data_IF_376230687038
#
_entry.id   IF_376230687038
#
_cell.length_a   1.000
_cell.length_b   1.000
_cell.length_c   1.000
_cell.angle_alpha   90.00
_cell.angle_beta   90.00
_cell.angle_gamma   90.00
#
_symmetry.space_group_name_H-M   'P 1'
#
loop_
_entity.id
_entity.type
_entity.pdbx_description
1 polymer ?
#
# COMPACT_ATOMS: atom_id res chain seq x y z
N UNK A 1 0.87 0.22 6.55
CA UNK A 1 0.16 -0.39 7.77
C UNK A 1 -0.85 -1.48 7.25
N UNK A 2 -1.13 -2.44 7.97
CA UNK A 2 -2.56 -3.60 7.20
C UNK A 2 -2.93 -3.90 8.74
N UNK A 3 -4.41 -3.93 8.83
CA UNK A 3 -5.40 -4.55 9.42
C UNK A 3 -6.15 -5.54 8.99
N UNK A 4 -6.61 -6.67 9.32
CA UNK A 4 -7.72 -7.95 9.16
C UNK A 4 -8.18 -8.01 10.21
N UNK A 5 -9.77 -8.43 10.09
CA UNK A 5 -10.30 -9.11 11.00
C UNK A 5 -11.25 -10.18 10.05
N UNK A 6 -11.08 -11.38 11.02
CA UNK A 6 -12.31 -12.60 10.86
C UNK A 6 -13.39 -11.99 11.02
N UNK A 7 -14.45 -11.92 10.26
CA UNK A 7 -15.93 -11.97 11.13
C UNK A 7 -16.30 -13.37 11.80
N UNK A 8 -15.94 -14.26 10.54
CA UNK A 8 -16.08 -15.44 10.61
C UNK A 8 -15.32 -16.16 9.71
N UNK A 9 -15.69 -17.60 10.28
CA UNK A 9 -14.98 -18.88 9.03
C UNK A 9 -15.44 -18.48 7.62
N UNK A 10 -15.65 -17.62 7.14
CA UNK A 10 -16.58 -17.32 5.60
C UNK A 10 -15.91 -16.11 5.31
N UNK A 11 -16.21 -14.86 6.00
CA UNK A 11 -16.15 -13.54 5.88
C UNK A 11 -15.16 -13.10 6.50
N UNK A 12 -13.98 -12.22 5.79
CA UNK A 12 -13.00 -11.49 6.31
C UNK A 12 -12.95 -10.35 5.73
N UNK A 13 -12.73 -9.17 6.71
CA UNK A 13 -12.00 -7.97 6.14
C UNK A 13 -10.50 -7.85 6.42
N UNK A 14 -10.34 -6.49 5.19
CA UNK A 14 -8.99 -6.25 5.28
C UNK A 14 -9.03 -4.44 5.48
N UNK A 15 -8.57 -4.21 5.88
CA UNK A 15 -8.12 -2.45 5.49
C UNK A 15 -6.36 -2.53 5.34
N UNK A 16 -6.27 -1.99 4.42
CA UNK A 16 -4.63 -1.60 4.33
C UNK A 16 -4.36 -0.49 3.92
N UNK A 17 -3.04 0.61 4.07
CA UNK A 17 -2.71 1.63 4.13
C UNK A 17 -1.75 1.79 3.88
N UNK A 18 -1.13 2.22 2.85
CA UNK A 18 0.02 2.58 2.09
C UNK A 18 0.84 3.66 1.76
N UNK A 19 1.55 4.03 2.24
CA UNK A 19 2.35 5.54 1.83
C UNK A 19 1.43 6.88 2.76
N UNK A 20 1.07 6.35 4.15
CA UNK A 20 0.51 6.87 5.43
C UNK A 20 1.30 8.28 5.37
N UNK A 21 2.50 8.10 5.24
CA UNK A 21 3.44 9.19 5.45
C UNK A 21 4.42 9.47 4.54
N UNK A 22 4.08 9.69 3.80
CA UNK A 22 4.73 10.09 1.76
C UNK A 22 5.70 9.61 1.98
N UNK A 23 6.64 8.92 2.29
CA UNK A 23 8.33 8.20 2.14
C UNK A 23 8.28 8.54 0.45
N UNK A 24 8.51 9.53 0.43
CA UNK A 24 9.39 9.43 -2.01
C UNK A 24 10.32 8.27 -1.62
N UNK A 25 9.36 7.68 -2.88
CA UNK A 25 9.96 6.51 -3.42
C UNK A 25 10.94 7.33 -4.43
N UNK A 26 11.98 7.62 -3.88
CA UNK A 26 13.21 7.69 -5.05
C UNK A 26 13.72 6.13 -5.42
N UNK A 27 13.69 6.05 -6.92
CA UNK A 27 14.21 5.18 -7.52
C UNK A 27 15.51 5.66 -8.44
N UNK A 28 16.50 5.70 -7.46
CA UNK A 28 18.08 5.98 -8.73
C UNK A 28 18.62 4.93 -9.75
N UNK A 29 18.17 5.23 -10.85
CA UNK A 29 19.24 4.85 -12.23
C UNK A 29 20.49 4.53 -11.61
N UNK A 30 21.20 3.55 -12.13
CA UNK A 30 22.66 3.37 -11.81
C UNK A 30 23.39 3.98 -12.37
N UNK A 31 22.94 5.70 -12.36
CA UNK A 31 24.23 6.15 -12.76
C UNK A 31 23.63 7.35 -12.02
N UNK A 32 25.06 8.66 -10.93
CA UNK A 32 24.60 9.26 -10.18
C UNK A 32 24.14 10.44 -11.24
N UNK A 33 23.00 11.47 -10.01
CA UNK A 33 22.68 12.57 -10.67
C UNK A 33 21.79 12.71 -11.77
N UNK A 34 20.82 11.40 -12.01
CA UNK A 34 19.86 11.70 -13.05
C UNK A 34 18.64 11.65 -12.01
N UNK A 35 17.87 12.36 -11.43
CA UNK A 35 16.10 12.04 -11.19
C UNK A 35 15.62 11.89 -12.11
N UNK A 36 15.45 10.71 -12.99
CA UNK A 36 14.18 10.14 -13.93
C UNK A 36 12.94 11.01 -13.71
N UNK A 37 12.20 10.77 -12.11
CA UNK A 37 11.24 10.54 -12.11
C UNK A 37 10.75 10.45 -10.38
N UNK A 38 10.38 11.52 -10.10
CA UNK A 38 9.98 11.42 -8.13
C UNK A 38 8.39 11.14 -8.62
N UNK A 39 7.76 10.27 -8.45
CA UNK A 39 6.79 9.69 -8.11
C UNK A 39 6.10 10.06 -6.60
N UNK A 40 5.50 10.98 -6.04
CA UNK A 40 4.78 11.11 -5.01
C UNK A 40 3.60 10.47 -4.80
N UNK A 41 3.23 8.89 -4.67
CA UNK A 41 2.62 8.57 -4.56
C UNK A 41 2.04 8.71 -3.32
N UNK A 42 0.90 9.91 -2.88
CA UNK A 42 0.22 10.15 -2.17
C UNK A 42 -0.32 8.92 -1.09
N UNK A 43 -0.97 9.42 0.39
CA UNK A 43 -1.61 8.29 0.89
C UNK A 43 -2.89 7.34 0.32
N UNK A 44 -2.48 6.02 0.53
CA UNK A 44 -3.34 5.24 -0.46
C UNK A 44 -4.02 3.88 0.42
N UNK A 45 -5.45 4.01 0.50
CA UNK A 45 -6.21 3.14 1.50
C UNK A 45 -7.43 2.14 0.50
N UNK A 46 -7.09 1.07 1.01
CA UNK A 46 -7.42 -0.04 0.50
C UNK A 46 -8.56 -0.86 1.41
N UNK A 47 -9.39 -1.28 1.01
CA UNK A 47 -10.28 -2.02 1.78
C UNK A 47 -10.98 -3.03 0.95
N UNK A 48 -10.56 -4.24 1.72
CA UNK A 48 -11.19 -4.95 0.95
C UNK A 48 -12.03 -6.68 1.52
N UNK A 49 -12.97 -6.99 1.01
CA UNK A 49 -13.93 -8.50 1.56
C UNK A 49 -13.86 -9.24 0.98
N UNK A 50 -13.16 -10.59 1.63
CA UNK A 50 -13.11 -11.94 1.26
C UNK A 50 -14.18 -13.23 1.95
N UNK A 51 -15.16 -13.77 0.72
CA UNK A 51 -15.87 -14.62 1.24
C UNK A 51 -15.58 -16.10 0.86
N UNK A 52 -15.21 -17.32 1.80
CA UNK A 52 -15.02 -18.79 1.84
C UNK A 52 -15.91 -19.48 2.04
N UNK A 53 -16.47 -20.18 1.34
CA UNK A 53 -17.11 -21.42 0.83
C UNK A 53 -16.67 -23.12 1.00
#
# INVERSE_FOLDING_TARGET
>A
MRASYKINEHIRIKAEAINLFSAPKSQDYFVEGNLGEVNDYGPRLFLGMSFKF
#
